data_IF_281725767486
#
_entry.id   IF_281725767486
#
_cell.length_a   1.000
_cell.length_b   1.000
_cell.length_c   1.000
_cell.angle_alpha   90.00
_cell.angle_beta   90.00
_cell.angle_gamma   90.00
#
_symmetry.space_group_name_H-M   'P 1'
#
loop_
_entity.id
_entity.type
_entity.pdbx_description
1 polymer ?
#
# COMPACT_ATOMS: atom_id res chain seq x y z
N UNK A 1 36.42 34.96 22.77
CA UNK A 1 35.08 34.77 22.02
C UNK A 1 34.99 33.74 22.00
N UNK A 2 34.11 32.90 22.24
CA UNK A 2 33.91 31.52 22.06
C UNK A 2 32.74 30.76 20.92
N UNK A 3 33.42 30.80 19.68
CA UNK A 3 32.30 29.86 18.68
C UNK A 3 31.79 28.63 19.12
N UNK A 4 31.07 28.62 19.91
CA UNK A 4 30.33 26.95 20.11
C UNK A 4 29.54 26.84 18.25
N UNK A 5 30.23 25.82 17.85
CA UNK A 5 29.80 25.34 16.40
C UNK A 5 28.59 24.36 17.34
N UNK A 6 28.00 24.84 17.29
CA UNK A 6 26.55 23.68 17.89
C UNK A 6 26.75 22.57 16.32
N UNK A 7 27.09 21.42 16.10
CA UNK A 7 26.71 20.63 15.58
C UNK A 7 25.16 20.58 15.16
N UNK A 8 24.60 20.87 14.19
CA UNK A 8 23.21 20.98 13.24
C UNK A 8 23.13 19.13 12.99
N UNK A 9 22.90 18.02 13.14
CA UNK A 9 23.19 16.98 12.22
C UNK A 9 22.82 15.63 13.41
N UNK A 10 22.96 15.42 14.07
CA UNK A 10 22.86 13.96 14.65
C UNK A 10 21.79 13.81 15.34
N UNK A 11 20.28 14.86 16.08
CA UNK A 11 19.34 14.93 16.34
C UNK A 11 18.31 14.74 14.84
N UNK A 12 18.46 16.07 14.11
CA UNK A 12 17.54 15.94 12.72
C UNK A 12 18.03 14.94 12.00
N UNK A 13 18.39 13.22 12.04
CA UNK A 13 19.12 12.21 11.40
C UNK A 13 18.10 11.54 12.05
N UNK A 14 18.52 11.64 13.73
CA UNK A 14 17.64 10.35 14.69
C UNK A 14 16.14 10.35 14.44
N UNK A 15 15.54 12.06 14.30
CA UNK A 15 14.23 12.19 14.24
C UNK A 15 13.73 11.37 12.67
N UNK A 16 14.44 11.85 11.90
CA UNK A 16 14.06 11.50 10.27
C UNK A 16 14.12 9.92 10.68
N UNK A 17 15.18 9.27 10.87
CA UNK A 17 15.00 7.64 11.20
C UNK A 17 13.87 7.49 11.90
N UNK A 18 13.82 7.94 13.06
CA UNK A 18 12.74 7.51 13.78
C UNK A 18 11.18 7.56 13.03
N UNK A 19 10.94 9.03 12.18
CA UNK A 19 10.19 8.96 11.40
C UNK A 19 10.02 8.21 10.47
N UNK A 20 11.13 7.43 9.82
CA UNK A 20 11.18 6.29 8.82
C UNK A 20 10.48 4.86 9.28
N UNK A 21 11.16 4.94 10.55
CA UNK A 21 11.22 3.65 11.33
C UNK A 21 9.50 3.05 11.29
N UNK A 22 8.96 4.95 12.21
CA UNK A 22 7.25 4.83 12.22
C UNK A 22 6.54 4.75 10.78
N UNK A 23 6.77 4.79 10.07
CA UNK A 23 6.21 5.28 8.73
C UNK A 23 6.17 3.56 8.08
N UNK A 24 7.42 2.91 7.93
CA UNK A 24 7.92 1.45 7.89
C UNK A 24 6.26 0.26 8.67
N UNK A 25 6.84 0.69 10.00
CA UNK A 25 5.79 0.25 10.61
C UNK A 25 4.77 -0.04 10.25
N UNK A 26 4.11 1.51 9.78
CA UNK A 26 2.54 1.39 10.12
C UNK A 26 2.53 0.91 8.52
N UNK A 27 2.92 1.06 7.46
CA UNK A 27 2.83 -0.13 6.40
C UNK A 27 2.42 -1.46 6.79
N UNK A 28 3.87 -1.78 7.39
CA UNK A 28 3.08 -3.41 7.49
C UNK A 28 1.89 -3.94 9.08
N UNK A 29 1.69 -2.84 9.24
CA UNK A 29 0.62 -3.11 10.10
C UNK A 29 -0.58 -2.79 9.06
N UNK A 30 -0.71 -1.88 8.26
CA UNK A 30 -1.71 -1.49 6.91
C UNK A 30 -1.82 -2.89 6.75
N UNK A 31 -0.74 -3.33 5.79
CA UNK A 31 -0.56 -4.44 4.93
C UNK A 31 -1.26 -5.92 5.76
N UNK A 32 -0.81 -5.76 6.90
CA UNK A 32 -1.10 -6.90 7.54
C UNK A 32 -2.99 -7.16 7.86
N UNK A 33 -3.62 -5.87 8.26
CA UNK A 33 -4.96 -5.34 8.17
C UNK A 33 -5.47 -5.90 6.72
N UNK A 34 -4.91 -5.66 5.14
CA UNK A 34 -5.58 -5.69 4.29
C UNK A 34 -5.37 -7.14 4.15
N UNK A 35 -4.34 -7.39 4.21
CA UNK A 35 -4.80 -9.09 4.40
C UNK A 35 -5.68 -9.80 5.60
N UNK A 36 -6.06 -9.43 6.76
CA UNK A 36 -6.72 -9.71 7.68
C UNK A 36 -8.19 -9.43 6.67
N UNK A 37 -8.66 -8.53 6.67
CA UNK A 37 -9.87 -7.99 5.79
C UNK A 37 -10.67 -9.00 4.64
N UNK A 38 -9.02 -9.02 3.90
CA UNK A 38 -9.30 -10.12 2.79
C UNK A 38 -10.13 -11.90 3.00
N UNK A 39 -8.64 -12.33 3.65
CA UNK A 39 -9.36 -13.66 4.58
C UNK A 39 -10.44 -13.50 5.47
N UNK A 40 -11.06 -12.29 5.71
CA UNK A 40 -12.61 -12.60 6.70
C UNK A 40 -13.32 -12.36 5.42
N UNK A 41 -13.22 -11.83 4.17
CA UNK A 41 -14.19 -11.37 2.94
C UNK A 41 -15.12 -10.35 3.56
N UNK A 42 -14.50 -9.68 4.34
CA UNK A 42 -15.15 -8.31 5.10
C UNK A 42 -15.60 -7.70 3.47
N UNK A 43 -16.73 -6.91 3.56
CA UNK A 43 -17.62 -6.17 2.60
C UNK A 43 -16.71 -4.91 2.62
N UNK A 44 -16.41 -4.44 0.98
CA UNK A 44 -15.81 -3.37 0.62
C UNK A 44 -16.38 -2.03 1.48
N UNK A 45 -17.64 -2.13 1.50
CA UNK A 45 -17.99 -0.76 2.21
C UNK A 45 -17.67 -0.50 3.80
N UNK A 46 -17.44 -1.82 4.70
CA UNK A 46 -16.87 -1.28 5.72
C UNK A 46 -15.16 -1.31 5.59
N UNK A 47 -14.64 -1.15 4.47
CA UNK A 47 -13.17 -1.06 4.60
C UNK A 47 -12.80 0.90 4.96
N UNK A 48 -11.93 0.63 5.87
CA UNK A 48 -10.93 2.00 5.68
C UNK A 48 -10.87 2.46 4.65
N UNK A 49 -10.95 4.22 4.05
CA UNK A 49 -10.87 4.81 3.15
C UNK A 49 -9.39 4.66 2.46
N UNK A 50 -8.60 5.13 3.35
CA UNK A 50 -7.13 5.00 3.25
C UNK A 50 -6.65 3.39 2.50
N UNK A 51 -7.07 2.86 3.03
CA UNK A 51 -6.76 0.87 2.98
C UNK A 51 -7.59 0.98 1.33
N UNK A 52 -8.60 1.37 1.24
CA UNK A 52 -9.70 1.17 -0.26
C UNK A 52 -8.50 1.94 -1.10
N UNK A 53 -8.21 2.89 -0.79
CA UNK A 53 -7.37 3.93 -1.62
C UNK A 53 -5.65 3.23 -2.52
N UNK A 54 -5.52 2.38 -1.08
CA UNK A 54 -3.91 1.84 -0.86
C UNK A 54 -4.45 0.61 -2.27
N UNK A 55 -4.83 -0.13 -1.73
CA UNK A 55 -5.20 -1.20 -2.59
C UNK A 55 -5.65 -1.27 -3.99
N UNK A 56 -6.87 0.02 -4.37
CA UNK A 56 -7.00 0.21 -6.03
C UNK A 56 -5.92 0.87 -5.79
N UNK A 57 -5.01 1.91 -5.67
CA UNK A 57 -3.67 2.20 -6.63
C UNK A 57 -2.38 0.97 -6.48
N UNK A 58 -2.27 -0.09 -5.72
CA UNK A 58 -1.62 -0.83 -5.54
C UNK A 58 -1.96 -2.07 -6.66
N UNK A 59 -3.11 -2.42 -7.24
CA UNK A 59 -3.75 -3.05 -8.65
C UNK A 59 -3.67 -2.17 -9.66
N UNK A 60 -3.56 -0.87 -9.83
CA UNK A 60 -3.71 0.17 -10.53
C UNK A 60 -2.46 -0.07 -11.48
N UNK A 61 -2.63 0.01 -12.90
CA UNK A 61 -1.68 -0.81 -14.03
C UNK A 61 -1.40 0.48 -14.61
N UNK A 62 -0.35 1.19 -13.91
CA UNK A 62 0.47 2.73 -14.73
C UNK A 62 1.37 2.73 -14.89
N UNK A 63 2.06 2.55 -16.39
CA UNK A 63 3.81 2.84 -16.79
C UNK A 63 3.95 1.84 -17.60
N UNK A 64 5.41 1.46 -17.19
CA UNK A 64 5.81 0.05 -17.91
C UNK A 64 6.99 -0.01 -16.73
N UNK A 65 7.52 -1.44 -16.92
CA UNK A 65 8.76 -1.63 -15.92
C UNK A 65 8.15 -2.41 -14.96
N UNK A 66 8.93 -2.76 -13.54
CA UNK A 66 8.62 -3.79 -12.66
C UNK A 66 7.18 -3.24 -11.40
N UNK A 67 7.08 -2.27 -11.20
CA UNK A 67 5.82 -1.87 -10.90
C UNK A 67 4.70 -2.34 -11.37
N UNK A 68 4.77 -2.00 -12.54
CA UNK A 68 3.62 -1.87 -13.76
C UNK A 68 3.11 -3.60 -13.64
N UNK A 69 4.34 -4.49 -13.78
CA UNK A 69 4.26 -5.77 -13.96
C UNK A 69 3.67 -6.64 -12.30
N UNK A 70 4.11 -5.78 -10.96
CA UNK A 70 3.55 -6.38 -10.15
C UNK A 70 2.20 -5.71 -10.11
N UNK A 71 1.68 -4.73 -10.20
CA UNK A 71 0.36 -4.87 -10.45
C UNK A 71 -0.53 -5.29 -10.50
N UNK A 72 -0.57 -6.01 -11.91
CA UNK A 72 -1.08 -6.70 -13.05
C UNK A 72 -0.91 -7.92 -12.22
N UNK A 73 0.05 -8.59 -11.99
CA UNK A 73 0.01 -9.63 -11.26
C UNK A 73 -1.11 -9.81 -9.84
N UNK A 74 -0.73 -8.81 -9.22
CA UNK A 74 -1.83 -8.12 -8.18
C UNK A 74 -2.73 -8.74 -8.36
N UNK A 75 -2.96 -8.02 -9.43
CA UNK A 75 -4.71 -7.78 -10.18
C UNK A 75 -5.19 -9.41 -10.73
N UNK A 76 -4.42 -9.93 -11.02
CA UNK A 76 -4.72 -11.48 -11.75
C UNK A 76 -4.82 -12.14 -10.55
N UNK A 77 -3.81 -12.20 -9.26
CA UNK A 77 -4.06 -12.56 -8.42
C UNK A 77 -5.48 -12.64 -7.76
N UNK A 78 -5.83 -11.10 -7.14
CA UNK A 78 -7.24 -10.92 -6.23
C UNK A 78 -8.14 -11.14 -6.96
N UNK A 79 -8.55 -11.01 -8.60
CA UNK A 79 -9.49 -11.06 -9.34
C UNK A 79 -9.58 -11.54 -10.47
N UNK A 80 -8.62 -12.70 -10.68
CA UNK A 80 -8.33 -13.71 -11.75
C UNK A 80 -8.90 -13.47 -13.12
N UNK A 81 -10.18 -13.10 -13.03
CA UNK A 81 -11.00 -12.70 -14.74
C UNK A 81 -11.80 -11.84 -14.70
N UNK A 82 -12.43 -11.27 -13.24
CA UNK A 82 -13.37 -10.37 -12.92
C UNK A 82 -12.49 -9.11 -12.78
N UNK A 83 -13.24 -8.04 -13.64
CA UNK A 83 -12.75 -6.24 -13.40
C UNK A 83 -13.69 -5.64 -12.06
N UNK A 84 -12.88 -5.53 -11.16
CA UNK A 84 -13.89 -4.90 -9.72
C UNK A 84 -14.39 -3.75 -10.10
N UNK A 85 -14.00 -3.18 -11.54
CA UNK A 85 -14.84 -1.93 -11.82
C UNK A 85 -14.73 -0.24 -11.12
N UNK A 86 -13.32 -0.69 -10.82
CA UNK A 86 -12.86 0.13 -9.06
C UNK A 86 -12.13 1.50 -10.68
N UNK A 87 -12.24 2.62 -10.19
CA UNK A 87 -11.57 3.75 -10.98
C UNK A 87 -10.00 3.32 -10.55
N UNK A 88 -9.38 4.07 -11.49
CA UNK A 88 -7.95 4.35 -11.62
C UNK A 88 -7.55 5.05 -10.03
N UNK A 89 -6.64 4.81 -9.64
CA UNK A 89 -5.60 5.82 -8.28
C UNK A 89 -4.69 5.67 -9.01
N UNK A 90 -4.74 7.28 -9.48
CA UNK A 90 -3.03 7.35 -9.90
C UNK A 90 -2.10 7.08 -8.71
N UNK A 91 -0.81 6.88 -8.62
CA UNK A 91 0.21 6.74 -7.60
C UNK A 91 0.38 8.41 -7.37
N UNK A 92 0.55 9.50 -7.90
CA UNK A 92 0.60 10.64 -7.69
C UNK A 92 -0.46 11.58 -7.22
N UNK A 93 -1.80 10.96 -7.00
CA UNK A 93 -2.85 11.30 -6.14
C UNK A 93 -2.67 10.83 -5.01
N UNK A 94 -1.75 9.94 -4.28
CA UNK A 94 -1.66 9.59 -3.07
C UNK A 94 -1.08 10.28 -2.38
N UNK A 95 -1.16 10.04 -0.87
CA UNK A 95 -0.45 10.46 0.41
C UNK A 95 0.98 9.82 0.17
N UNK A 96 1.97 9.93 0.80
CA UNK A 96 3.46 9.31 0.54
C UNK A 96 3.26 7.96 1.44
N UNK A 97 1.77 7.86 2.39
CA UNK A 97 1.62 6.72 3.60
C UNK A 97 0.94 6.00 2.69
N UNK A 98 0.00 6.32 1.82
CA UNK A 98 -1.21 5.51 0.82
C UNK A 98 -0.02 4.93 -0.41
N UNK A 99 1.08 5.52 -0.60
CA UNK A 99 1.52 4.97 -1.73
C UNK A 99 2.90 4.13 -1.42
N UNK A 100 3.33 4.32 -0.16
CA UNK A 100 4.38 3.28 0.57
C UNK A 100 3.51 1.86 0.78
N UNK A 101 2.40 2.19 1.42
CA UNK A 101 1.14 1.26 1.50
C UNK A 101 0.88 -0.12 0.12
N UNK A 102 0.53 0.86 -1.16
CA UNK A 102 0.34 0.14 -2.23
C UNK A 102 1.67 -0.49 -2.90
N UNK A 103 2.75 0.12 -2.51
CA UNK A 103 4.45 -0.61 -2.90
C UNK A 103 4.17 -1.94 -2.33
N UNK A 104 3.96 -1.62 -0.50
CA UNK A 104 4.04 -2.84 0.24
C UNK A 104 3.09 -3.72 -0.03
N UNK A 105 1.82 -3.39 -0.63
CA UNK A 105 0.71 -4.98 -1.09
C UNK A 105 0.98 -5.75 -2.11
N UNK A 106 1.78 -4.89 -3.13
CA UNK A 106 2.37 -5.59 -4.21
C UNK A 106 3.29 -6.58 -4.09
N UNK A 107 3.63 -6.29 -3.09
CA UNK A 107 4.95 -7.29 -2.35
C UNK A 107 4.44 -8.73 -1.36
N UNK A 108 3.73 -7.66 -0.64
CA UNK A 108 3.08 -8.79 0.83
C UNK A 108 1.87 -10.13 -0.03
N UNK A 109 0.75 -9.23 -1.02
CA UNK A 109 -0.30 -9.74 -1.09
C UNK A 109 0.24 -11.27 -1.90
N UNK A 110 0.88 -11.19 -2.58
CA UNK A 110 1.46 -12.08 -3.71
C UNK A 110 1.69 -13.14 -2.92
N UNK A 111 1.22 -14.15 -2.82
CA UNK A 111 1.38 -15.26 -2.16
C UNK A 111 1.05 -15.85 -0.34
N UNK A 112 0.34 -14.44 -0.23
CA UNK A 112 0.14 -14.30 0.99
C UNK A 112 -1.60 -14.63 1.16
N UNK A 113 -2.38 -14.24 -0.02
CA UNK A 113 -3.67 -14.44 0.04
C UNK A 113 -4.22 -15.29 -1.20
N UNK A 114 -5.18 -15.92 -0.93
CA UNK A 114 -5.65 -16.88 -2.07
C UNK A 114 -6.14 -16.60 -3.47
N UNK A 115 -6.13 -16.85 -4.11
CA UNK A 115 -6.37 -16.78 -5.82
C UNK A 115 -7.71 -16.26 -5.64
N UNK A 116 -7.99 -15.26 -6.37
CA UNK A 116 -9.67 -15.06 -6.22
C UNK A 116 -10.34 -14.31 -5.24
N UNK A 117 -9.56 -13.80 -4.09
CA UNK A 117 -9.81 -13.28 -2.81
C UNK A 117 -10.65 -12.04 -3.09
N UNK A 118 -9.98 -12.08 -4.14
CA UNK A 118 -10.84 -9.95 -4.36
C UNK A 118 -12.36 -10.11 -4.92
N UNK A 119 -13.22 -10.95 -5.08
CA UNK A 119 -14.82 -11.25 -5.96
C UNK A 119 -15.07 -10.73 -4.90
N UNK A 120 -15.15 -10.69 -3.50
CA UNK A 120 -16.04 -9.64 -2.32
C UNK A 120 -15.83 -8.30 -2.59
N UNK A 121 -14.66 -7.89 -2.71
CA UNK A 121 -14.76 -6.22 -3.59
C UNK A 121 -14.83 -5.79 -4.33
N UNK A 122 -15.97 -6.22 -5.59
CA UNK A 122 -16.68 -6.09 -6.51
C UNK A 122 -18.00 -5.37 -5.99
N UNK A 123 -17.98 -4.46 -6.24
CA UNK A 123 -18.96 -3.51 -5.76
C UNK A 123 -20.09 -4.16 -6.32
N UNK A 124 -21.47 -4.92 -5.92
CA UNK A 124 -22.68 -5.34 -6.44
C UNK A 124 -23.53 -4.40 -7.59
#
# INVERSE_FOLDING_TARGET
MKSTHSKPGSDALAEYRATVEAALEAEVRDSAQVVGLLRTATPWSAWPEALRRALMAAVTEEGDGMEAQKARWLRGQLFRDTDPGWPSVLPSTLSPAEQGLAERLREDLLGRTALGCGKYLVPD
#
